data_IF_604182882018
#
_entry.id   IF_604182882018
#
_cell.length_a   1.000
_cell.length_b   1.000
_cell.length_c   1.000
_cell.angle_alpha   90.00
_cell.angle_beta   90.00
_cell.angle_gamma   90.00
#
_symmetry.space_group_name_H-M   'P 1'
#
loop_
_entity.id
_entity.type
_entity.pdbx_description
1 polymer ?
#
# COMPACT_ATOMS: atom_id res chain seq x y z
N UNK A 1 24.00 -0.41 12.45
CA UNK A 1 22.67 -1.26 13.00
C UNK A 1 22.12 -0.73 11.33
N UNK A 2 21.67 0.47 10.63
CA UNK A 2 20.69 0.78 9.45
C UNK A 2 21.39 -0.44 8.39
N UNK A 3 22.07 -0.81 8.01
CA UNK A 3 23.07 -1.69 6.70
C UNK A 3 22.21 -2.81 7.05
N UNK A 4 22.92 -3.43 8.15
CA UNK A 4 21.75 -5.02 8.41
C UNK A 4 20.57 -5.16 8.39
N UNK A 5 20.09 -4.31 8.68
CA UNK A 5 18.50 -4.40 9.08
C UNK A 5 18.24 -4.31 7.04
N UNK A 6 18.86 -3.16 5.85
CA UNK A 6 18.54 -3.12 5.32
C UNK A 6 18.65 -4.48 4.20
N UNK A 7 20.09 -5.10 4.30
CA UNK A 7 20.39 -6.15 3.79
C UNK A 7 19.46 -7.64 4.21
N UNK A 8 19.16 -7.09 5.46
CA UNK A 8 18.10 -8.65 5.79
C UNK A 8 16.82 -8.39 4.77
N UNK A 9 16.52 -7.28 4.82
CA UNK A 9 14.99 -7.10 4.14
C UNK A 9 14.90 -7.06 2.52
N UNK A 10 16.19 -6.42 2.12
CA UNK A 10 16.51 -6.85 0.16
C UNK A 10 16.80 -8.37 0.16
N UNK A 11 17.14 -9.01 0.77
CA UNK A 11 17.59 -10.46 0.84
C UNK A 11 15.96 -11.31 1.18
N UNK A 12 15.19 -10.91 1.56
CA UNK A 12 13.96 -11.11 1.79
C UNK A 12 12.77 -10.51 1.41
N UNK A 13 13.06 -9.86 0.56
CA UNK A 13 12.08 -8.48 -0.08
C UNK A 13 10.36 -9.19 -1.08
N UNK A 14 10.85 -9.91 -1.64
CA UNK A 14 10.08 -11.51 -2.66
C UNK A 14 9.32 -12.08 -1.78
N UNK A 15 9.65 -12.93 -0.87
CA UNK A 15 8.68 -13.48 0.43
C UNK A 15 7.88 -12.75 1.47
N UNK A 16 8.88 -11.49 2.02
CA UNK A 16 7.89 -10.40 2.69
C UNK A 16 6.18 -10.17 1.62
N UNK A 17 6.75 -9.37 0.59
CA UNK A 17 5.62 -8.94 -0.61
C UNK A 17 4.77 -9.87 -0.77
N UNK A 18 5.18 -11.26 -0.80
CA UNK A 18 4.09 -12.29 -1.15
C UNK A 18 3.38 -12.82 0.05
N UNK A 19 3.84 -12.80 1.06
CA UNK A 19 3.11 -12.87 2.34
C UNK A 19 2.23 -11.95 3.07
N UNK A 20 2.42 -10.87 2.28
CA UNK A 20 0.84 -9.78 2.09
C UNK A 20 -0.10 -9.71 1.63
N UNK A 21 0.26 -10.71 0.67
CA UNK A 21 -1.40 -11.27 -0.24
C UNK A 21 -2.37 -10.97 0.58
N UNK A 22 -3.59 -10.93 0.01
CA UNK A 22 -4.75 -10.52 0.63
C UNK A 22 -5.04 -11.82 0.77
N UNK A 23 -4.78 -13.02 0.15
CA UNK A 23 -5.40 -14.51 0.33
C UNK A 23 -4.76 -14.72 1.45
N UNK A 24 -3.31 -14.63 1.33
CA UNK A 24 -2.06 -14.97 2.77
C UNK A 24 -3.07 -14.29 4.03
N UNK A 25 -2.51 -13.10 4.15
CA UNK A 25 -3.26 -11.72 5.23
C UNK A 25 -4.28 -12.46 5.42
N UNK A 26 -5.71 -12.82 4.89
CA UNK A 26 -7.15 -13.09 5.24
C UNK A 26 -6.81 -14.39 6.18
N UNK A 27 -6.19 -15.14 5.47
CA UNK A 27 -5.94 -16.21 6.48
C UNK A 27 -4.83 -16.31 7.69
N UNK A 28 -3.97 -15.66 7.74
CA UNK A 28 -2.90 -15.97 9.00
C UNK A 28 -3.05 -14.89 9.75
N UNK A 29 -3.59 -13.74 9.34
CA UNK A 29 -4.52 -12.34 10.21
C UNK A 29 -5.79 -12.40 9.39
N UNK A 30 -6.65 -12.86 9.62
CA UNK A 30 -8.31 -12.95 9.75
C UNK A 30 -8.67 -11.54 10.68
N UNK A 31 -8.43 -10.68 11.44
CA UNK A 31 -8.76 -9.80 12.03
C UNK A 31 -7.89 -8.63 11.99
N UNK A 32 -6.66 -8.35 11.29
CA UNK A 32 -5.71 -7.45 11.12
C UNK A 32 -6.32 -6.44 9.96
N UNK A 33 -7.54 -6.77 9.41
CA UNK A 33 -8.27 -6.15 8.55
C UNK A 33 -9.71 -6.47 8.23
N UNK A 34 -10.80 -5.22 8.32
CA UNK A 34 -11.78 -5.34 8.32
C UNK A 34 -12.17 -6.07 7.02
N UNK A 35 -11.64 -5.96 5.91
CA UNK A 35 -11.76 -6.80 4.41
C UNK A 35 -11.44 -8.34 5.09
N UNK A 36 -10.35 -8.78 5.67
CA UNK A 36 -10.08 -9.61 5.82
C UNK A 36 -11.83 -10.73 6.41
N UNK A 37 -12.03 -10.12 7.63
CA UNK A 37 -13.15 -10.96 8.24
C UNK A 37 -14.21 -11.18 7.39
N UNK A 38 -14.63 -9.96 6.24
CA UNK A 38 -15.63 -9.82 5.67
C UNK A 38 -15.80 -10.49 4.37
N UNK A 39 -14.58 -11.24 4.11
CA UNK A 39 -14.14 -11.82 3.12
C UNK A 39 -14.40 -11.09 1.23
N UNK A 40 -14.11 -9.77 1.59
CA UNK A 40 -14.25 -8.87 0.44
C UNK A 40 -12.99 -7.77 0.33
N UNK A 41 -12.33 -7.81 -0.51
CA UNK A 41 -11.21 -7.11 -1.25
C UNK A 41 -11.59 -5.42 -1.34
N UNK A 42 -10.42 -4.87 -0.63
CA UNK A 42 -10.96 -3.54 -0.34
C UNK A 42 -10.66 -2.70 -2.12
N UNK A 43 -9.60 -3.37 -2.96
CA UNK A 43 -10.00 -2.81 -4.15
C UNK A 43 -9.69 -4.36 -5.31
N UNK A 44 -10.66 -3.98 -6.12
CA UNK A 44 -10.87 -4.99 -7.29
C UNK A 44 -9.98 -5.88 -7.94
N UNK A 45 -9.02 -5.93 -7.86
CA UNK A 45 -8.20 -6.47 -8.22
C UNK A 45 -7.38 -7.87 -8.11
N UNK A 46 -7.12 -9.10 -9.37
CA UNK A 46 -6.86 -10.32 -9.56
C UNK A 46 -5.99 -10.41 -7.98
N UNK A 47 -4.79 -9.85 -8.01
CA UNK A 47 -3.40 -10.16 -6.85
C UNK A 47 -3.35 -9.43 -6.38
N UNK A 48 -4.28 -8.73 -5.21
CA UNK A 48 -4.31 -7.86 -4.12
C UNK A 48 -3.21 -7.83 -3.31
N UNK A 49 -1.81 -7.11 -3.34
CA UNK A 49 -1.11 -6.99 -2.12
C UNK A 49 -1.58 -5.97 -1.28
N UNK A 50 -1.25 -6.69 0.04
CA UNK A 50 -1.64 -5.39 1.58
C UNK A 50 -0.80 -4.59 1.77
N UNK A 51 0.74 -5.63 1.56
CA UNK A 51 1.78 -4.91 2.35
C UNK A 51 1.71 -3.33 2.44
N UNK A 52 1.69 -2.59 1.64
CA UNK A 52 1.25 -0.91 1.33
C UNK A 52 -0.32 -0.59 0.81
N UNK A 53 -1.19 -1.26 2.29
CA UNK A 53 -2.25 -0.54 2.04
C UNK A 53 -2.66 0.80 2.70
N UNK A 54 -1.52 1.44 3.24
CA UNK A 54 -1.42 2.89 2.38
C UNK A 54 -0.44 3.22 1.99
N UNK A 55 -0.70 4.17 0.78
CA UNK A 55 0.19 4.15 -0.34
C UNK A 55 1.60 5.12 0.53
N UNK A 56 2.99 5.11 0.43
CA UNK A 56 3.93 5.52 1.07
C UNK A 56 4.17 6.70 0.30
N UNK A 57 3.28 6.65 -1.42
CA UNK A 57 3.56 8.03 -1.65
C UNK A 57 2.28 9.35 -1.38
N UNK A 58 1.43 8.89 -0.55
CA UNK A 58 0.85 9.85 0.15
C UNK A 58 1.43 10.54 0.72
N UNK A 59 1.12 11.91 0.34
CA UNK A 59 1.97 13.03 0.71
C UNK A 59 0.88 13.87 2.05
N UNK A 60 1.64 13.41 3.29
CA UNK A 60 0.85 14.61 4.72
C UNK A 60 1.49 15.45 5.35
N UNK A 61 2.72 16.23 4.11
CA UNK A 61 2.88 17.41 4.51
C UNK A 61 1.96 18.54 4.04
N UNK A 62 1.25 18.06 2.78
CA UNK A 62 -0.05 18.95 2.74
C UNK A 62 -1.01 18.50 3.14
N UNK A 63 -1.60 19.55 3.51
CA UNK A 63 -2.98 19.46 4.58
C UNK A 63 -4.19 18.86 4.14
N UNK A 64 -4.76 19.47 2.43
CA UNK A 64 -5.52 18.51 1.53
C UNK A 64 -5.04 17.25 0.93
N UNK A 65 -3.53 16.85 1.74
CA UNK A 65 -3.22 15.48 1.02
C UNK A 65 -2.56 15.97 -0.18
N UNK A 66 -1.34 15.11 -1.06
CA UNK A 66 -1.16 14.87 -2.47
C UNK A 66 -0.72 13.60 -2.85
N UNK A 67 -0.49 13.11 -4.02
CA UNK A 67 0.55 11.94 -4.29
C UNK A 67 1.69 12.33 -4.93
N UNK A 68 2.64 12.01 -4.08
CA UNK A 68 4.26 11.95 -5.07
C UNK A 68 4.56 11.89 -6.24
N UNK A 69 3.68 11.28 -6.63
CA UNK A 69 4.41 10.68 -7.83
C UNK A 69 3.27 10.92 -9.40
N UNK A 70 1.85 11.68 -8.83
CA UNK A 70 1.16 11.97 -9.30
C UNK A 70 0.59 11.34 -10.67
N UNK A 71 -0.19 10.20 -9.83
CA UNK A 71 -1.19 9.10 -9.89
C UNK A 71 -2.14 9.52 -10.74
N UNK A 72 -2.30 8.90 -11.86
CA UNK A 72 -3.58 9.47 -12.70
C UNK A 72 -5.06 8.80 -12.20
N UNK A 73 -4.88 7.97 -11.28
CA UNK A 73 -5.85 7.43 -10.24
C UNK A 73 -6.21 8.07 -9.04
N UNK A 74 -5.73 9.27 -9.07
CA UNK A 74 -5.35 10.14 -7.77
C UNK A 74 -6.42 11.36 -8.46
N UNK A 75 -7.38 11.86 -7.40
CA UNK A 75 -8.14 13.07 -7.44
C UNK A 75 -8.74 14.08 -6.40
N UNK A 76 -8.56 15.18 -6.34
CA UNK A 76 -9.34 16.10 -5.27
C UNK A 76 -10.56 16.06 -5.33
N UNK A 77 -11.53 15.69 -4.27
CA UNK A 77 -13.12 15.25 -3.70
C UNK A 77 -13.07 16.80 -2.69
N UNK A 78 -13.95 17.14 -2.66
CA UNK A 78 -14.77 17.51 -1.60
C UNK A 78 -15.68 17.00 -0.31
N UNK A 79 -14.98 17.80 1.01
CA UNK A 79 -15.93 17.22 1.75
C UNK A 79 -15.97 18.15 2.57
N UNK A 80 -17.49 17.85 3.86
CA UNK A 80 -17.92 18.61 4.52
C UNK A 80 -16.76 19.26 5.63
N UNK A 81 -15.62 19.27 4.90
CA UNK A 81 -14.20 19.32 6.10
C UNK A 81 -13.55 20.42 5.18
N UNK A 82 -13.72 20.31 3.83
CA UNK A 82 -12.98 21.03 3.11
C UNK A 82 -12.15 20.27 2.14
N UNK A 83 -11.58 20.59 1.29
CA UNK A 83 -10.94 19.64 -0.15
C UNK A 83 -9.80 18.39 0.79
N UNK A 84 -9.73 17.41 -0.43
CA UNK A 84 -9.06 16.37 0.64
C UNK A 84 -8.57 15.42 -0.96
N UNK A 85 -7.57 15.09 -1.04
CA UNK A 85 -7.20 14.53 -2.04
C UNK A 85 -7.27 12.92 -1.65
N UNK A 86 -8.08 11.94 -2.92
CA UNK A 86 -8.22 11.07 -2.96
C UNK A 86 -7.42 9.76 -3.35
N UNK A 87 -7.64 8.69 -2.99
CA UNK A 87 -6.53 7.69 -3.79
C UNK A 87 -7.03 6.28 -3.97
N UNK A 88 -8.34 6.33 -3.45
CA UNK A 88 -9.22 4.93 -3.00
C UNK A 88 -9.47 4.14 -4.34
N UNK A 89 -9.36 5.14 -5.26
CA UNK A 89 -9.47 4.48 -6.58
C UNK A 89 -7.88 3.49 -7.66
N UNK A 90 -7.21 3.90 -6.48
CA UNK A 90 -5.51 3.50 -7.44
C UNK A 90 -5.06 2.28 -6.65
N UNK A 91 -4.96 1.64 -7.91
CA UNK A 91 -3.93 0.54 -7.28
C UNK A 91 -3.02 0.22 -7.77
N UNK A 92 -1.57 0.90 -7.85
CA UNK A 92 -0.75 1.35 -8.06
C UNK A 92 0.20 0.18 -6.55
N UNK A 93 0.06 1.01 -5.34
CA UNK A 93 0.70 0.35 -4.30
C UNK A 93 -0.19 -1.21 -3.98
N UNK A 94 -1.20 -1.96 -4.67
CA UNK A 94 -1.39 -3.10 -4.33
C UNK A 94 -1.10 -3.97 -5.13
N UNK A 95 -0.23 -3.72 -6.50
CA UNK A 95 0.80 -4.38 -7.44
C UNK A 95 2.01 -4.54 -6.91
N UNK A 96 2.13 -5.97 -6.88
CA UNK A 96 3.59 -6.82 -6.21
C UNK A 96 4.31 -5.95 -6.70
N UNK A 97 4.61 -6.57 -8.12
CA UNK A 97 5.81 -5.24 -8.73
C UNK A 97 6.14 -3.91 -8.04
N UNK A 98 5.02 -3.35 -7.75
CA UNK A 98 4.95 -1.64 -7.48
C UNK A 98 5.16 -1.74 -6.07
N UNK A 99 4.75 -3.04 -5.23
CA UNK A 99 5.57 -2.81 -3.73
C UNK A 99 7.05 -3.10 -3.22
N UNK A 100 7.13 -4.20 -4.34
CA UNK A 100 8.63 -4.49 -4.53
C UNK A 100 9.55 -2.96 -4.56
N UNK A 101 9.20 -2.59 -5.54
CA UNK A 101 10.06 -1.16 -6.17
C UNK A 101 10.18 -0.24 -4.65
N UNK A 102 8.85 -0.06 -3.93
CA UNK A 102 8.89 0.81 -3.01
C UNK A 102 9.55 0.24 -1.81
N UNK A 103 9.04 -0.73 -1.99
CA UNK A 103 9.76 -1.22 -0.32
C UNK A 103 11.82 -1.23 -0.62
N UNK A 104 11.64 -1.44 -1.86
CA UNK A 104 13.74 -1.36 -2.34
C UNK A 104 14.11 0.16 -2.01
N UNK A 105 13.01 0.92 -2.44
CA UNK A 105 13.44 2.68 -2.47
C UNK A 105 13.43 2.73 -1.29
N UNK A 106 12.70 2.39 0.10
CA UNK A 106 12.59 3.16 1.35
C UNK A 106 14.06 2.36 1.99
N UNK A 107 14.43 0.89 1.68
CA UNK A 107 15.57 0.80 2.38
C UNK A 107 16.94 0.01 1.15
N UNK A 108 17.02 1.34 0.61
CA UNK A 108 18.35 1.94 -0.51
C UNK A 108 19.47 2.84 0.65
#
# INVERSE_FOLDING_TARGET
>A
MHELATDIINKNIEKIIDNHSYENQKNVNPYGCICYGLDAKCHNIENLNCFFCYCPNYDRTILEGKCKIDSPDGKYIETINGRVWDCSDCTFPHKRENAIKLLEKLFK
#
